data_IF_077199654589
#
_entry.id   IF_077199654589
#
_cell.length_a   1.000
_cell.length_b   1.000
_cell.length_c   1.000
_cell.angle_alpha   90.00
_cell.angle_beta   90.00
_cell.angle_gamma   90.00
#
_symmetry.space_group_name_H-M   'P 1'
#
loop_
_entity.id
_entity.type
_entity.pdbx_description
1 polymer ?
#
# COMPACT_ATOMS: atom_id res chain seq x y z
N UNK A 1 -9.01 -2.88 6.82
CA UNK A 1 -9.32 -1.51 6.18
C UNK A 1 -9.30 -1.31 5.09
N UNK A 2 -10.37 -1.20 4.56
CA UNK A 2 -10.95 -1.10 2.74
C UNK A 2 -10.66 0.56 2.87
N UNK A 3 -10.06 0.82 1.72
CA UNK A 3 -10.09 1.79 0.95
C UNK A 3 -11.22 2.43 0.33
N UNK A 4 -12.33 3.44 0.53
CA UNK A 4 -13.23 3.55 -0.58
C UNK A 4 -13.03 4.77 -0.69
N UNK A 5 -13.25 4.64 -2.20
CA UNK A 5 -13.97 5.71 -3.01
C UNK A 5 -15.13 6.61 -2.73
N UNK A 6 -15.42 7.71 -2.31
CA UNK A 6 -16.94 7.87 -2.12
C UNK A 6 -18.09 8.61 -3.01
N UNK A 7 -17.04 8.96 -4.31
CA UNK A 7 -17.52 9.46 -5.06
C UNK A 7 -18.39 8.10 -6.43
N UNK A 8 -17.38 7.30 -6.17
CA UNK A 8 -17.93 5.63 -7.01
C UNK A 8 -18.11 4.61 -6.26
N UNK A 9 -18.11 4.42 -4.79
CA UNK A 9 -18.01 3.63 -3.73
C UNK A 9 -17.20 2.03 -3.98
N UNK A 10 -15.87 2.40 -5.13
CA UNK A 10 -14.97 1.40 -5.61
C UNK A 10 -13.84 1.30 -4.31
N UNK A 11 -13.71 0.31 -3.94
CA UNK A 11 -12.82 0.05 -2.83
C UNK A 11 -11.20 -0.35 -3.92
N UNK A 12 -10.39 0.63 -3.05
CA UNK A 12 -9.49 1.13 -4.03
C UNK A 12 -8.12 -0.04 -3.93
N UNK A 13 -8.34 -1.16 -2.99
CA UNK A 13 -7.15 -1.82 -2.79
C UNK A 13 -7.59 -2.95 -2.96
N UNK A 14 -8.87 -2.83 -4.48
CA UNK A 14 -9.31 -4.17 -4.95
C UNK A 14 -8.77 -4.18 -6.12
N UNK A 15 -7.82 -4.84 -6.78
CA UNK A 15 -7.69 -4.80 -8.26
C UNK A 15 -8.85 -4.86 -8.99
N UNK A 16 -8.28 -3.30 -10.50
CA UNK A 16 -9.06 -3.41 -11.16
C UNK A 16 -9.25 -4.22 -12.39
N UNK A 17 -10.54 -4.44 -13.03
CA UNK A 17 -10.45 -5.20 -14.23
C UNK A 17 -10.05 -5.57 -16.00
N UNK A 18 -9.15 -4.15 -15.37
CA UNK A 18 -7.89 -3.80 -16.90
C UNK A 18 -6.69 -2.85 -16.63
N UNK A 19 -5.95 -2.81 -17.04
CA UNK A 19 -4.74 -2.27 -17.03
C UNK A 19 -5.10 -0.93 -16.12
N UNK A 20 -5.87 0.08 -16.46
CA UNK A 20 -6.09 1.24 -15.56
C UNK A 20 -6.05 0.87 -14.50
N UNK A 21 -7.47 0.14 -13.65
CA UNK A 21 -8.03 -0.39 -12.95
C UNK A 21 -6.85 -0.92 -11.73
N UNK A 22 -5.93 -1.82 -12.56
CA UNK A 22 -4.80 -2.22 -11.68
C UNK A 22 -3.59 -1.15 -11.50
N UNK A 23 -3.80 -0.27 -12.09
CA UNK A 23 -2.87 0.67 -12.12
C UNK A 23 -3.13 1.77 -10.54
N UNK A 24 -3.97 1.71 -10.83
CA UNK A 24 -4.63 2.60 -9.82
C UNK A 24 -4.71 1.84 -8.34
N UNK A 25 -4.78 0.28 -8.54
CA UNK A 25 -4.93 -0.39 -7.24
C UNK A 25 -3.33 -0.80 -6.79
N UNK A 26 -2.22 -0.66 -7.74
CA UNK A 26 -1.07 -0.83 -7.38
C UNK A 26 -0.74 0.59 -6.79
N UNK A 27 -1.06 2.07 -6.98
CA UNK A 27 -0.74 3.49 -6.51
C UNK A 27 -1.20 3.65 -5.04
N UNK A 28 -2.71 2.95 -4.81
CA UNK A 28 -2.89 3.13 -3.58
C UNK A 28 -2.28 2.10 -2.53
N UNK A 29 -2.13 1.01 -3.35
CA UNK A 29 -1.42 -0.36 -2.23
C UNK A 29 -0.07 0.63 -2.10
N UNK A 30 0.90 0.72 -2.94
CA UNK A 30 2.29 1.10 -2.71
C UNK A 30 2.41 2.79 -1.52
N UNK A 31 1.49 3.62 -1.70
CA UNK A 31 0.82 4.43 -1.11
C UNK A 31 0.50 3.79 0.37
N UNK A 32 -0.18 3.08 0.48
CA UNK A 32 -0.03 2.21 1.79
C UNK A 32 1.18 1.44 2.60
N UNK A 33 1.82 1.19 1.77
CA UNK A 33 2.95 0.46 2.06
C UNK A 33 4.11 2.03 2.73
N UNK A 34 4.11 3.04 1.44
CA UNK A 34 5.10 4.25 1.99
C UNK A 34 4.32 4.52 3.62
N UNK A 35 3.07 5.03 3.66
CA UNK A 35 2.26 5.28 4.77
C UNK A 35 3.02 5.14 6.31
N UNK A 36 2.71 3.03 5.83
CA UNK A 36 2.97 2.28 6.97
C UNK A 36 5.01 2.74 7.31
N UNK A 37 5.64 2.93 6.65
CA UNK A 37 7.02 2.80 6.33
C UNK A 37 7.58 4.32 7.40
N UNK A 38 6.76 5.32 7.03
CA UNK A 38 6.74 6.68 7.26
C UNK A 38 6.12 7.05 8.96
N UNK A 39 5.39 5.86 9.09
CA UNK A 39 4.25 6.09 10.10
C UNK A 39 4.83 5.21 11.43
N UNK A 40 5.56 4.36 11.55
CA UNK A 40 5.89 3.05 12.22
C UNK A 40 5.55 3.63 13.37
N UNK A 41 6.10 4.59 13.94
CA UNK A 41 6.14 5.07 15.40
C UNK A 41 4.91 5.57 15.66
N UNK A 42 4.13 6.23 15.11
CA UNK A 42 2.70 6.54 15.12
C UNK A 42 1.64 5.55 15.59
N UNK A 43 2.13 4.63 14.31
CA UNK A 43 0.94 3.32 14.28
C UNK A 43 1.54 2.57 15.57
N UNK A 44 2.38 2.33 16.06
CA UNK A 44 3.17 1.87 17.40
C UNK A 44 2.82 2.18 18.94
N UNK A 45 2.54 3.67 18.71
CA UNK A 45 1.79 4.12 19.31
C UNK A 45 0.36 3.96 19.79
N UNK A 46 -0.38 3.74 18.54
CA UNK A 46 -1.68 4.13 18.55
C UNK A 46 -2.26 2.32 19.18
N UNK A 47 -1.66 1.33 19.37
CA UNK A 47 -1.84 0.07 19.65
C UNK A 47 -1.74 0.74 21.47
N UNK A 48 -0.56 1.33 21.74
CA UNK A 48 -0.53 1.45 23.15
C UNK A 48 -1.36 1.56 24.06
N UNK A 49 -2.80 1.28 24.11
CA UNK A 49 -3.38 1.72 24.83
C UNK A 49 -3.65 0.81 26.22
N UNK A 50 -4.51 1.52 27.25
CA UNK A 50 -4.46 0.69 28.17
C UNK A 50 -4.52 -0.92 28.39
N UNK A 51 -6.14 -0.94 27.57
CA UNK A 51 -6.79 -2.25 27.23
C UNK A 51 -6.13 -2.98 26.28
N UNK A 52 -5.42 -2.45 25.30
CA UNK A 52 -4.81 -3.25 24.50
C UNK A 52 -3.48 -3.74 25.12
N UNK A 53 -2.90 -3.33 25.91
CA UNK A 53 -1.23 -3.76 26.27
C UNK A 53 -1.45 -4.88 27.54
N UNK A 54 -2.86 -4.73 27.97
CA UNK A 54 -3.14 -5.87 28.74
C UNK A 54 -3.23 -6.74 28.63
N UNK A 55 -3.76 -7.62 27.14
CA UNK A 55 -3.95 -8.14 26.58
C UNK A 55 -2.71 -8.39 24.94
N UNK A 56 -1.86 -7.98 24.82
CA UNK A 56 -0.80 -8.21 24.23
C UNK A 56 0.51 -8.61 25.15
N UNK A 57 0.38 -8.14 26.40
CA UNK A 57 1.31 -8.35 27.63
C UNK A 57 0.85 -9.75 27.94
N UNK A 58 0.02 -10.54 27.72
CA UNK A 58 -0.45 -11.98 28.66
C UNK A 58 0.97 -12.90 28.01
N UNK A 59 0.67 -12.48 26.59
CA UNK A 59 1.54 -13.80 25.79
C UNK A 59 1.77 -13.56 24.28
N UNK A 60 1.79 -12.26 24.38
CA UNK A 60 2.24 -11.71 22.75
C UNK A 60 2.54 -10.18 23.12
N UNK A 61 3.73 -9.72 22.97
CA UNK A 61 4.46 -8.73 22.72
C UNK A 61 3.76 -7.70 21.63
N UNK A 62 3.89 -6.11 21.85
CA UNK A 62 3.38 -5.74 20.16
C UNK A 62 4.62 -5.93 19.25
N UNK A 63 4.31 -5.68 18.38
CA UNK A 63 5.50 -5.80 17.15
C UNK A 63 6.73 -4.95 17.61
N UNK A 64 7.75 -5.36 17.60
CA UNK A 64 8.76 -4.04 17.61
C UNK A 64 8.70 -3.32 15.99
N UNK A 65 8.52 -4.20 15.19
CA UNK A 65 9.09 -3.37 13.81
C UNK A 65 7.54 -3.74 13.20
N UNK A 66 6.79 -2.70 12.33
CA UNK A 66 5.69 -2.92 11.61
C UNK A 66 5.94 -3.31 10.40
N UNK A 67 6.26 -4.69 9.82
CA UNK A 67 6.78 -5.15 8.55
C UNK A 67 5.11 -5.05 7.85
N UNK A 68 5.48 -5.57 6.44
CA UNK A 68 3.92 -5.32 5.68
C UNK A 68 4.18 -6.42 4.67
N UNK A 69 3.04 -7.17 4.81
CA UNK A 69 2.70 -8.42 4.35
C UNK A 69 2.02 -8.55 2.96
N UNK A 70 2.69 -8.90 1.46
CA UNK A 70 1.74 -8.55 0.06
C UNK A 70 1.71 -9.32 -0.31
N UNK A 71 2.17 -10.59 -0.24
CA UNK A 71 2.39 -12.11 -0.44
C UNK A 71 3.89 -11.67 -1.93
N UNK A 72 4.71 -12.93 -1.74
CA UNK A 72 5.39 -12.86 -3.06
C UNK A 72 5.48 -12.84 -4.54
N UNK A 73 3.98 -12.93 -4.67
CA UNK A 73 3.78 -12.86 -6.38
C UNK A 73 3.43 -11.06 -6.40
N UNK A 74 2.87 -10.41 -5.64
CA UNK A 74 2.75 -9.01 -5.88
C UNK A 74 4.17 -8.22 -5.58
N UNK A 75 4.95 -8.62 -4.65
CA UNK A 75 6.04 -8.14 -4.34
C UNK A 75 7.06 -8.39 -5.84
N UNK A 76 6.72 -9.18 -6.11
CA UNK A 76 7.87 -9.34 -7.72
C UNK A 76 7.08 -8.93 -8.68
N UNK A 77 6.21 -8.49 -9.06
CA UNK A 77 5.17 -7.27 -9.62
C UNK A 77 5.71 -6.21 -9.21
N UNK A 78 5.78 -5.86 -7.66
CA UNK A 78 6.69 -4.42 -7.88
C UNK A 78 8.06 -3.95 -8.14
N UNK A 79 8.83 -5.25 -7.48
CA UNK A 79 10.25 -5.35 -8.42
C UNK A 79 10.58 -5.49 -9.60
N UNK A 80 9.32 -6.10 -10.55
CA UNK A 80 9.81 -5.85 -11.71
C UNK A 80 9.23 -4.74 -12.40
N UNK A 81 8.55 -3.97 -11.71
CA UNK A 81 8.16 -2.14 -12.16
C UNK A 81 9.57 -1.81 -11.68
N UNK A 82 10.19 -2.03 -10.90
CA UNK A 82 11.30 -1.29 -10.87
C UNK A 82 12.51 -1.34 -11.66
N UNK A 83 12.78 -2.40 -11.77
CA UNK A 83 13.74 -2.85 -12.96
C UNK A 83 13.33 -2.77 -14.46
N UNK A 84 12.26 -2.58 -14.60
CA UNK A 84 11.95 -2.23 -16.49
C UNK A 84 12.04 -1.24 -16.60
N UNK A 85 12.25 -0.34 -15.98
CA UNK A 85 12.25 1.34 -16.02
C UNK A 85 13.25 2.10 -16.33
N UNK A 86 14.42 0.87 -15.57
CA UNK A 86 15.69 1.54 -15.92
C UNK A 86 16.19 1.67 -17.00
N UNK A 87 15.61 1.29 -18.45
CA UNK A 87 16.79 1.12 -19.59
C UNK A 87 15.99 1.24 -20.79
N UNK A 88 14.70 2.00 -20.64
CA UNK A 88 14.29 2.39 -22.03
C UNK A 88 13.27 3.61 -22.41
N UNK A 89 13.22 4.64 -22.71
CA UNK A 89 12.85 5.13 -23.94
C UNK A 89 11.27 4.57 -24.00
N UNK A 90 10.69 4.54 -23.25
CA UNK A 90 9.39 4.30 -23.98
C UNK A 90 8.26 4.91 -24.38
N UNK A 91 7.62 4.79 -25.38
CA UNK A 91 6.54 5.45 -25.93
C UNK A 91 5.17 5.39 -24.54
N UNK A 92 4.53 6.34 -24.27
CA UNK A 92 3.27 6.66 -23.77
C UNK A 92 2.33 5.30 -23.85
N UNK A 93 1.90 4.61 -25.00
CA UNK A 93 1.47 3.43 -25.03
C UNK A 93 2.08 1.79 -25.14
N UNK A 94 3.41 1.95 -25.07
CA UNK A 94 3.59 0.85 -24.64
C UNK A 94 4.51 0.88 -22.94
N UNK A 95 4.34 2.21 -22.54
CA UNK A 95 4.09 2.33 -20.98
C UNK A 95 2.73 1.71 -20.70
N UNK A 96 1.48 2.59 -20.67
CA UNK A 96 0.14 1.90 -20.69
C UNK A 96 0.17 0.32 -20.86
N UNK A 97 0.50 -0.15 -21.69
CA UNK A 97 0.27 -1.53 -22.25
C UNK A 97 1.45 -2.82 -21.42
N UNK A 98 2.28 -2.09 -20.93
CA UNK A 98 3.75 -2.85 -19.62
C UNK A 98 3.57 -4.07 -19.94
N UNK A 99 4.29 -5.13 -20.56
CA UNK A 99 4.49 -6.02 -20.61
C UNK A 99 4.70 -6.49 -18.84
N UNK A 100 4.53 -5.94 -18.04
CA UNK A 100 4.97 -5.90 -16.78
C UNK A 100 4.21 -6.85 -15.90
N UNK A 101 2.66 -7.76 -16.66
CA UNK A 101 2.09 -8.52 -16.22
C UNK A 101 0.77 -7.96 -15.06
N UNK A 102 0.58 -6.47 -15.57
CA UNK A 102 -0.20 -5.75 -14.50
C UNK A 102 -1.05 -6.36 -14.60
N UNK A 103 -2.19 -6.95 -16.23
CA UNK A 103 -3.03 -7.49 -16.08
C UNK A 103 -3.19 -8.74 -15.84
N UNK A 104 -2.36 -9.66 -14.64
CA UNK A 104 -2.61 -10.69 -14.39
C UNK A 104 -2.56 -10.50 -12.66
N UNK A 105 -3.00 -9.20 -12.25
CA UNK A 105 -2.96 -8.74 -10.96
C UNK A 105 -4.35 -9.61 -10.17
N UNK A 106 -5.24 -9.33 -10.99
CA UNK A 106 -6.77 -10.65 -10.52
C UNK A 106 -6.07 -11.79 -10.31
N UNK A 107 -5.71 -12.37 -11.02
CA UNK A 107 -4.95 -14.15 -10.79
C UNK A 107 -3.90 -13.94 -9.90
N UNK A 108 -3.15 -13.01 -9.80
CA UNK A 108 -2.21 -13.30 -8.80
C UNK A 108 -2.72 -13.26 -7.15
N UNK A 109 -3.33 -12.28 -7.01
CA UNK A 109 -4.22 -11.86 -5.80
C UNK A 109 -5.27 -13.54 -5.69
N UNK A 110 -5.65 -14.58 -6.05
CA UNK A 110 -5.64 -15.50 -5.61
C UNK A 110 -5.58 -16.10 -4.62
N UNK A 111 -4.01 -16.05 -4.81
CA UNK A 111 -3.02 -17.20 -3.94
C UNK A 111 -2.34 -16.59 -2.64
N UNK A 112 -2.80 -15.49 -2.37
CA UNK A 112 -2.12 -14.56 -1.26
C UNK A 112 -2.53 -14.16 -0.34
N UNK A 113 -3.08 -15.29 0.42
CA UNK A 113 -3.12 -15.07 1.74
C UNK A 113 -2.49 -15.48 2.54
N UNK A 114 -2.28 -14.82 3.43
CA UNK A 114 -1.14 -15.01 4.61
C UNK A 114 -2.41 -15.73 5.34
N UNK A 115 -2.23 -17.25 5.73
CA UNK A 115 -2.90 -17.99 6.03
C UNK A 115 -2.50 -17.94 7.66
N UNK A 116 -1.29 -17.67 7.88
CA UNK A 116 -0.16 -17.37 9.25
C UNK A 116 -0.87 -16.59 10.02
N UNK A 117 -1.12 -15.97 9.77
CA UNK A 117 -1.31 -14.41 10.84
C UNK A 117 -0.25 -14.01 11.37
N UNK A 118 1.34 -13.44 10.62
CA UNK A 118 2.33 -13.36 11.56
C UNK A 118 2.64 -11.97 11.48
N UNK A 119 2.29 -11.67 9.86
CA UNK A 119 2.64 -10.34 9.43
C UNK A 119 1.31 -8.84 10.03
N UNK A 120 2.32 -8.27 11.31
CA UNK A 120 1.30 -6.80 12.01
C UNK A 120 0.55 -6.07 10.91
N UNK A 121 0.72 -5.81 9.81
CA UNK A 121 -0.05 -4.81 8.55
C UNK A 121 0.00 -6.40 7.20
N UNK A 122 -0.85 -6.72 6.69
CA UNK A 122 -0.95 -7.41 5.99
C UNK A 122 -2.43 -7.37 4.60
N UNK A 123 -1.63 -7.29 3.71
CA UNK A 123 -2.53 -7.54 2.34
C UNK A 123 -3.29 -8.59 2.44
N UNK A 124 -4.98 -8.95 2.24
CA UNK A 124 -5.81 -9.83 2.33
C UNK A 124 -6.24 -10.22 0.91
N UNK A 125 -5.83 -9.51 0.06
CA UNK A 125 -6.21 -9.14 -1.75
C UNK A 125 -7.53 -8.04 -1.85
N UNK A 126 -7.91 -8.23 -1.08
CA UNK A 126 -8.62 -6.46 -1.43
C UNK A 126 -8.79 -5.72 -0.30
N UNK A 127 -7.91 -5.67 0.82
CA UNK A 127 -8.04 -4.87 2.47
C UNK A 127 -6.36 -5.42 2.81
N UNK A 128 -6.25 -4.29 3.68
CA UNK A 128 -5.31 -4.11 4.60
C UNK A 128 -5.75 -4.37 5.94
N UNK A 129 -5.17 -5.51 6.98
CA UNK A 129 -5.83 -6.11 8.08
C UNK A 129 -4.14 -5.07 9.05
N UNK A 130 -4.86 -4.28 10.15
CA UNK A 130 -3.83 -4.20 11.12
C UNK A 130 -4.11 -5.34 12.27
N UNK A 131 -3.21 -6.08 12.48
CA UNK A 131 -3.27 -7.07 13.43
C UNK A 131 -2.57 -6.85 14.76
N UNK A 132 -2.76 -5.79 15.01
CA UNK A 132 -1.89 -5.46 16.27
C UNK A 132 -2.98 -4.51 17.68
N UNK A 133 -4.10 -5.04 16.98
CA UNK A 133 -5.13 -4.69 18.52
C UNK A 133 -5.80 -5.73 18.99
N UNK A 134 -5.77 -6.16 20.15
CA UNK A 134 -6.26 -7.17 20.96
C UNK A 134 -8.08 -7.43 20.68
N UNK A 135 -8.27 -8.69 20.78
CA UNK A 135 -9.88 -9.12 20.45
C UNK A 135 -10.36 -8.01 21.80
N UNK A 136 -11.55 -7.39 21.81
CA UNK A 136 -12.81 -6.60 22.38
C UNK A 136 -11.76 -5.45 22.87
N UNK A 137 -10.46 -4.79 22.12
CA UNK A 137 -10.15 -3.43 22.12
C UNK A 137 -10.44 -2.65 21.89
N UNK A 138 -10.34 -1.62 21.93
CA UNK A 138 -11.04 -0.12 21.88
C UNK A 138 -9.68 0.00 20.53
N UNK A 139 -10.59 -0.30 19.27
CA UNK A 139 -9.48 0.24 17.91
C UNK A 139 -9.59 1.43 17.39
N UNK A 140 -10.03 2.38 18.18
CA UNK A 140 -10.77 3.78 17.43
C UNK A 140 -9.26 4.90 17.29
N UNK A 141 -8.48 4.58 18.16
CA UNK A 141 -7.26 5.33 17.93
C UNK A 141 -6.12 5.07 16.54
N UNK A 142 -5.92 3.76 16.66
CA UNK A 142 -5.31 2.73 15.31
C UNK A 142 -6.35 3.16 14.15
N UNK A 143 -7.41 3.28 13.88
CA UNK A 143 -8.40 3.61 13.04
C UNK A 143 -7.75 5.06 12.57
N UNK A 144 -7.80 5.97 13.51
CA UNK A 144 -7.92 7.47 13.27
C UNK A 144 -6.52 7.86 12.90
N UNK A 145 -5.18 7.11 13.87
CA UNK A 145 -3.65 6.83 13.02
C UNK A 145 -3.56 6.76 11.87
N UNK A 146 -4.38 6.04 11.37
CA UNK A 146 -4.10 4.98 9.93
C UNK A 146 -5.07 5.76 9.07
N UNK A 147 -5.87 6.25 9.30
CA UNK A 147 -6.75 7.38 8.40
C UNK A 147 -6.48 8.72 8.06
N UNK A 148 -5.70 9.18 9.73
CA UNK A 148 -5.10 10.59 9.20
C UNK A 148 -3.63 10.64 8.57
N UNK A 149 -2.92 9.34 8.78
CA UNK A 149 -1.41 9.32 7.94
C UNK A 149 -1.68 8.79 6.51
N UNK A 150 -2.74 7.88 6.04
CA UNK A 150 -2.92 7.71 4.71
C UNK A 150 -3.21 8.91 3.75
N UNK A 151 -4.13 9.69 4.71
CA UNK A 151 -4.96 10.98 4.00
C UNK A 151 -3.50 12.16 3.71
N UNK A 152 -2.66 12.16 4.65
CA UNK A 152 -1.14 12.67 4.73
C UNK A 152 0.16 12.49 3.53
N UNK A 153 -0.15 11.43 3.33
CA UNK A 153 0.44 10.04 2.55
C UNK A 153 -0.09 11.02 1.18
N UNK A 154 -1.05 10.23 0.70
CA UNK A 154 -1.83 10.37 -0.62
C UNK A 154 -1.80 12.07 -1.18
N UNK A 155 -2.21 12.77 0.34
CA UNK A 155 -1.81 14.46 0.17
C UNK A 155 0.01 14.93 -0.66
N UNK A 156 1.00 14.03 0.20
CA UNK A 156 2.35 14.19 -0.40
C UNK A 156 2.32 13.63 -1.79
N UNK A 157 2.08 12.75 -2.03
CA UNK A 157 1.91 11.87 -3.11
C UNK A 157 1.41 13.02 -4.32
N UNK A 158 0.22 13.28 -4.32
CA UNK A 158 -0.79 14.03 -4.91
C UNK A 158 0.53 15.21 -5.28
N UNK A 159 0.89 15.96 -4.41
CA UNK A 159 2.26 17.38 -4.27
C UNK A 159 3.38 16.69 -5.37
N UNK A 160 3.97 15.48 -5.31
CA UNK A 160 4.53 15.16 -5.93
C UNK A 160 3.98 14.83 -7.39
N UNK A 161 3.54 14.44 -7.78
CA UNK A 161 2.32 14.37 -9.26
C UNK A 161 2.74 15.70 -9.53
N UNK A 162 1.94 16.61 -9.37
CA UNK A 162 1.47 17.75 -9.90
C UNK A 162 2.55 18.90 -9.95
N UNK A 163 3.43 18.76 -9.36
CA UNK A 163 5.08 19.24 -9.47
C UNK A 163 5.90 18.88 -10.38
N UNK A 164 5.29 17.85 -11.10
CA UNK A 164 6.27 17.18 -12.17
C UNK A 164 5.15 17.46 -13.25
N UNK A 165 4.09 17.63 -13.03
CA UNK A 165 3.39 18.04 -14.45
C UNK A 165 3.07 19.46 -14.85
N UNK A 166 3.40 20.46 -13.60
CA UNK A 166 3.88 21.35 -14.02
C UNK A 166 5.16 21.95 -14.49
N UNK A 167 6.32 21.13 -14.70
CA UNK A 167 7.51 20.72 -15.36
C UNK A 167 7.43 20.05 -17.01
N UNK A 168 5.87 20.64 -17.08
CA UNK A 168 5.62 19.48 -18.12
C UNK A 168 5.50 18.31 -18.79
N UNK A 169 5.55 17.00 -17.56
CA UNK A 169 5.27 15.63 -17.51
C UNK A 169 4.13 15.75 -17.86
N UNK A 170 3.82 14.38 -18.93
CA UNK A 170 2.36 13.99 -18.98
C UNK A 170 1.79 13.45 -17.16
N UNK A 171 0.42 13.86 -17.10
CA UNK A 171 -0.30 13.40 -16.13
C UNK A 171 0.29 12.05 -15.16
N UNK A 172 0.27 10.69 -16.86
CA UNK A 172 0.30 9.10 -16.43
C UNK A 172 1.58 8.80 -16.03
N UNK A 173 2.73 9.58 -16.97
CA UNK A 173 4.01 9.30 -16.63
C UNK A 173 4.50 10.27 -15.56
N UNK A 174 4.10 11.35 -14.78
CA UNK A 174 4.30 11.62 -13.40
C UNK A 174 4.17 10.78 -12.57
N UNK A 175 2.77 9.99 -12.97
CA UNK A 175 2.45 9.02 -11.60
C UNK A 175 3.35 7.83 -11.50
N UNK A 176 3.68 7.11 -12.84
CA UNK A 176 4.15 5.98 -12.77
C UNK A 176 5.59 6.55 -12.24
N UNK A 177 6.16 7.78 -12.26
CA UNK A 177 7.59 8.33 -11.71
C UNK A 177 7.81 8.17 -10.36
N UNK A 178 7.03 9.04 -9.72
CA UNK A 178 6.63 9.33 -8.48
C UNK A 178 6.16 7.92 -7.94
N UNK A 179 5.17 7.04 -8.38
CA UNK A 179 4.75 5.56 -7.84
C UNK A 179 6.16 4.39 -7.92
N UNK A 180 7.10 4.56 -8.87
CA UNK A 180 8.23 4.15 -8.49
C UNK A 180 9.44 4.28 -7.59
N UNK A 181 9.69 5.81 -7.75
CA UNK A 181 9.83 6.19 -6.50
C UNK A 181 9.45 5.89 -5.12
N UNK A 182 8.10 6.14 -4.58
CA UNK A 182 7.58 5.48 -3.98
C UNK A 182 7.85 3.72 -3.11
N UNK A 183 8.01 2.95 -4.46
CA UNK A 183 8.42 1.61 -4.61
C UNK A 183 9.50 1.27 -3.64
N UNK A 184 10.63 1.97 -4.07
CA UNK A 184 11.96 1.64 -3.97
C UNK A 184 11.58 2.49 -2.40
N UNK A 185 11.73 3.62 -2.09
CA UNK A 185 11.46 3.94 -0.70
C UNK A 185 11.17 3.38 0.56
N UNK A 186 9.59 2.63 0.11
CA UNK A 186 9.31 1.60 0.90
C UNK A 186 9.73 0.39 1.29
N UNK A 187 10.94 0.22 0.34
CA UNK A 187 11.30 -1.24 0.70
C UNK A 187 11.69 -1.80 1.59
N UNK A 188 12.39 -0.95 2.57
CA UNK A 188 12.39 -1.57 3.96
C UNK A 188 11.51 -2.44 4.40
N UNK A 189 9.82 -1.81 4.15
CA UNK A 189 8.96 -2.20 5.27
C UNK A 189 8.34 -3.77 5.06
#
# INVERSE_FOLDING_TARGET
SDLLCTDTGINLFAPGKNPKGNMLFLTFLVNALMMVYKNQDLLRASIMSASNSYRLGANEAPPAILSCFLGSQLSSTLDEIVRQVGNEKMTPEEKTTLKLGIGRIPEILLDTTDRNRTSPFAFTGNRFEFRAAGSSSNCAASMIAINAAMANQLNEFRASVEKLMEEGVGKDEAIFRILKETIIASEPI
#
